data_IF_707561278078
#
_entry.id   IF_707561278078
#
_cell.length_a   1.000
_cell.length_b   1.000
_cell.length_c   1.000
_cell.angle_alpha   90.00
_cell.angle_beta   90.00
_cell.angle_gamma   90.00
#
_symmetry.space_group_name_H-M   'P 1'
#
loop_
_entity.id
_entity.type
_entity.pdbx_description
1 polymer ?
#
# COMPACT_ATOMS: atom_id res chain seq x y z
N UNK A 1 3.96 23.08 31.20
CA UNK A 1 3.34 21.74 31.33
C UNK A 1 2.97 21.19 29.34
N UNK A 2 3.18 20.26 29.08
CA UNK A 2 2.84 19.08 28.21
C UNK A 2 0.74 18.90 28.14
N UNK A 3 0.36 19.60 27.82
CA UNK A 3 -1.29 18.95 27.61
C UNK A 3 -1.01 18.10 26.48
N UNK A 4 -0.93 16.84 26.64
CA UNK A 4 -1.28 15.67 25.86
C UNK A 4 -2.33 16.09 25.54
N UNK A 5 -3.00 16.10 24.23
CA UNK A 5 -3.76 16.57 23.90
C UNK A 5 -5.40 15.19 23.66
N UNK A 6 -6.24 15.42 24.86
CA UNK A 6 -6.68 14.30 25.36
C UNK A 6 -7.86 13.60 23.88
N UNK A 7 -7.19 12.02 24.07
CA UNK A 7 -7.17 11.33 22.49
C UNK A 7 -9.39 11.80 22.45
N UNK A 8 -10.02 12.43 21.98
CA UNK A 8 -11.61 12.50 21.79
C UNK A 8 -12.22 11.70 21.24
N UNK A 9 -11.70 10.60 20.18
CA UNK A 9 -12.43 10.08 19.33
C UNK A 9 -11.89 8.77 19.24
N UNK A 10 -12.92 7.64 19.53
CA UNK A 10 -12.15 6.60 20.10
C UNK A 10 -13.26 5.37 19.36
N UNK A 11 -12.45 4.69 18.51
CA UNK A 11 -13.08 3.66 17.63
C UNK A 11 -14.29 2.26 18.16
N UNK A 12 -15.12 2.50 17.99
CA UNK A 12 -16.44 1.40 18.90
C UNK A 12 -16.00 -0.44 18.74
N UNK A 13 -15.33 -0.52 17.00
CA UNK A 13 -14.85 -1.90 17.03
C UNK A 13 -13.72 -2.58 18.26
N UNK A 14 -12.49 -1.72 18.09
CA UNK A 14 -11.31 -2.30 18.64
C UNK A 14 -11.07 -0.93 19.85
N UNK A 15 -11.45 0.24 20.16
CA UNK A 15 -11.45 0.77 21.34
C UNK A 15 -10.20 1.50 21.24
N UNK A 16 -9.63 1.58 20.41
CA UNK A 16 -8.24 2.68 19.60
C UNK A 16 -8.69 3.88 20.01
N UNK A 17 -8.33 4.77 20.86
CA UNK A 17 -8.05 6.50 20.89
C UNK A 17 -7.21 7.14 19.46
N UNK A 18 -7.83 8.15 19.44
CA UNK A 18 -7.31 8.71 18.44
C UNK A 18 -7.77 10.42 18.91
N UNK A 19 -6.26 11.34 18.70
CA UNK A 19 -6.44 12.81 18.44
C UNK A 19 -6.96 13.78 17.82
N UNK A 20 -7.72 12.78 16.72
CA UNK A 20 -8.31 13.75 15.44
C UNK A 20 -9.56 12.44 14.72
N UNK A 21 -10.43 13.61 14.64
CA UNK A 21 -11.75 12.70 14.21
C UNK A 21 -10.70 11.83 12.68
N UNK A 22 -10.17 12.88 11.58
CA UNK A 22 -9.71 11.94 10.41
C UNK A 22 -8.88 11.03 10.62
N UNK A 23 -8.26 10.56 11.88
CA UNK A 23 -7.16 9.41 12.19
C UNK A 23 -8.31 8.23 12.64
N UNK A 24 -9.21 8.86 13.29
CA UNK A 24 -10.68 7.41 13.70
C UNK A 24 -10.95 7.01 12.36
N UNK A 25 -11.15 8.23 11.00
CA UNK A 25 -12.26 7.67 10.01
C UNK A 25 -11.35 6.94 9.24
N UNK A 26 -10.09 7.32 8.91
CA UNK A 26 -9.02 6.62 8.44
C UNK A 26 -8.83 5.47 9.43
N UNK A 27 -9.39 5.31 10.16
CA UNK A 27 -8.56 4.05 10.66
C UNK A 27 -10.08 3.23 10.67
N UNK A 28 -10.85 3.65 11.24
CA UNK A 28 -12.48 2.49 10.79
C UNK A 28 -12.60 2.03 9.16
N UNK A 29 -12.12 3.14 8.28
CA UNK A 29 -12.40 2.87 6.97
C UNK A 29 -11.40 1.57 6.36
N UNK A 30 -9.94 2.05 6.69
CA UNK A 30 -8.81 1.61 6.40
C UNK A 30 -8.73 0.45 6.81
N UNK A 31 -8.34 0.47 7.89
CA UNK A 31 -7.47 -0.33 9.27
C UNK A 31 -8.01 -1.75 9.83
N UNK A 32 -9.45 -0.56 10.28
CA UNK A 32 -10.33 -1.79 11.91
C UNK A 32 -10.72 -3.11 11.29
N UNK A 33 -10.16 -4.28 11.90
CA UNK A 33 -10.52 -5.69 11.08
C UNK A 33 -9.86 -5.91 9.81
N UNK A 34 -9.33 -5.24 9.49
CA UNK A 34 -8.44 -5.75 8.47
C UNK A 34 -7.17 -6.56 8.54
N UNK A 35 -6.61 -6.98 7.94
CA UNK A 35 -5.27 -7.37 8.39
C UNK A 35 -4.17 -6.75 7.48
N UNK A 36 -2.78 -7.02 8.11
CA UNK A 36 -1.93 -6.17 7.42
C UNK A 36 -1.53 -6.40 6.19
N UNK A 37 -2.05 -6.10 4.85
CA UNK A 37 -1.56 -6.41 3.44
C UNK A 37 -0.51 -6.48 2.60
N UNK A 38 0.68 -5.48 3.45
CA UNK A 38 1.53 -5.49 2.83
C UNK A 38 2.89 -6.10 4.04
N UNK A 39 3.15 -7.43 2.80
CA UNK A 39 4.20 -8.42 3.70
C UNK A 39 5.61 -8.19 2.92
N UNK A 40 6.69 -8.28 4.14
CA UNK A 40 8.10 -8.41 3.95
C UNK A 40 8.58 -9.10 2.90
N UNK A 41 9.27 -9.95 2.06
CA UNK A 41 9.71 -10.42 1.73
C UNK A 41 10.85 -11.41 2.24
N UNK A 42 11.68 -10.61 2.70
CA UNK A 42 12.50 -11.03 3.94
C UNK A 42 12.67 -11.67 5.22
N UNK A 43 11.28 -11.17 6.12
CA UNK A 43 10.78 -11.50 7.08
C UNK A 43 9.60 -11.72 7.81
N UNK A 44 8.46 -12.74 8.39
CA UNK A 44 7.43 -12.40 8.68
C UNK A 44 7.02 -11.04 9.06
N UNK A 45 7.55 -9.89 9.01
CA UNK A 45 6.54 -8.53 9.57
C UNK A 45 6.18 -8.43 8.10
N UNK A 46 4.41 -7.72 8.62
CA UNK A 46 3.46 -7.46 7.70
C UNK A 46 2.96 -6.22 8.18
N UNK A 47 2.97 -5.19 7.32
CA UNK A 47 2.11 -3.82 7.95
C UNK A 47 1.18 -3.02 7.00
N UNK A 48 0.10 -2.55 7.36
CA UNK A 48 -1.12 -1.85 6.46
C UNK A 48 -0.47 -0.77 5.57
N UNK A 49 0.90 -0.54 5.96
CA UNK A 49 0.83 0.66 5.04
C UNK A 49 2.49 0.72 4.29
N UNK A 50 2.39 1.22 2.96
CA UNK A 50 3.17 1.11 2.19
C UNK A 50 4.60 1.61 2.63
N UNK A 51 4.48 2.83 2.92
CA UNK A 51 5.52 3.64 3.36
C UNK A 51 6.16 2.89 4.73
N UNK A 52 5.02 2.12 5.67
CA UNK A 52 5.66 1.31 6.66
C UNK A 52 6.65 0.00 6.46
N UNK A 53 6.05 -0.56 5.33
CA UNK A 53 7.03 -1.66 4.97
C UNK A 53 8.55 -0.96 4.10
N UNK A 54 8.42 0.50 3.27
CA UNK A 54 9.75 0.32 2.67
C UNK A 54 10.62 1.12 4.73
N UNK A 55 10.34 2.20 5.34
CA UNK A 55 10.86 1.99 6.38
C UNK A 55 11.21 0.74 7.29
N UNK A 56 10.45 -0.36 7.74
CA UNK A 56 10.91 -1.86 8.03
C UNK A 56 11.54 -2.40 7.24
N UNK A 57 12.19 -2.00 6.15
CA UNK A 57 13.00 -2.67 5.24
C UNK A 57 14.15 -2.18 5.09
N UNK A 58 14.16 -0.54 5.16
CA UNK A 58 15.59 0.42 4.91
C UNK A 58 16.62 0.10 6.45
N UNK A 59 15.44 0.17 7.01
CA UNK A 59 16.00 -0.15 9.23
C UNK A 59 16.43 -1.59 9.25
N UNK A 60 15.50 -2.68 9.16
CA UNK A 60 15.83 -4.00 9.17
C UNK A 60 16.57 -4.86 8.64
N UNK A 61 16.88 -4.26 6.87
CA UNK A 61 17.37 -4.84 5.92
C UNK A 61 17.74 -3.57 5.27
N UNK A 62 18.98 -2.88 6.35
CA UNK A 62 19.34 -1.94 5.75
C UNK A 62 20.39 -2.43 4.63
N UNK A 63 20.67 -3.68 4.02
CA UNK A 63 21.49 -3.79 2.51
C UNK A 63 20.58 -4.68 1.50
N UNK A 64 19.70 -3.88 1.39
CA UNK A 64 18.40 -4.19 0.28
C UNK A 64 18.36 -3.18 -0.45
N UNK A 65 18.53 -2.57 -1.93
CA UNK A 65 17.88 -1.92 -2.36
C UNK A 65 16.21 -2.44 -2.55
N UNK A 66 15.34 -1.33 -1.96
CA UNK A 66 14.22 -2.01 -1.94
C UNK A 66 13.48 -1.26 -3.88
N UNK A 67 13.77 -2.05 -4.52
CA UNK A 67 13.19 -1.40 -6.11
C UNK A 67 11.45 -1.95 -5.96
N UNK A 68 11.16 -0.81 -6.18
CA UNK A 68 9.53 -1.01 -6.62
C UNK A 68 8.75 -1.56 -7.55
N UNK A 69 8.75 -2.90 -7.49
CA UNK A 69 8.26 -4.33 -8.28
C UNK A 69 7.15 -4.84 -7.87
N UNK A 70 6.60 -4.52 -6.88
CA UNK A 70 5.64 -5.15 -5.96
C UNK A 70 4.16 -4.28 -6.30
N UNK A 71 3.53 -3.96 -7.87
CA UNK A 71 2.46 -3.75 -8.32
C UNK A 71 1.74 -5.51 -8.27
N UNK A 72 0.67 -5.86 -7.58
CA UNK A 72 -0.30 -6.82 -7.90
C UNK A 72 -0.55 -6.86 -9.17
N UNK A 73 0.21 -7.93 -9.62
CA UNK A 73 0.57 -7.91 -11.53
C UNK A 73 -1.53 -8.40 -11.89
N UNK A 74 -1.93 -7.63 -12.46
CA UNK A 74 -3.14 -8.26 -13.29
C UNK A 74 -2.33 -8.77 -14.41
N UNK A 75 -1.80 -9.88 -14.33
CA UNK A 75 -0.95 -10.71 -14.93
C UNK A 75 -2.26 -11.75 -15.08
N UNK A 76 -3.98 -11.22 -16.25
CA UNK A 76 -4.49 -12.15 -16.11
C UNK A 76 -5.25 -11.14 -18.16
N UNK A 77 -4.20 -9.96 -18.47
CA UNK A 77 -4.93 -9.93 -19.68
C UNK A 77 -3.28 -9.36 -20.40
N UNK A 78 -2.71 -10.46 -20.69
CA UNK A 78 -1.86 -10.62 -21.33
C UNK A 78 -1.67 -12.31 -22.52
N UNK A 79 -2.34 -11.99 -23.59
CA UNK A 79 -2.31 -12.75 -24.69
C UNK A 79 -2.77 -12.02 -26.34
N UNK A 80 -3.20 -10.85 -26.05
CA UNK A 80 -3.98 -10.45 -27.73
C UNK A 80 -3.22 -8.77 -28.32
N UNK A 81 -1.97 -8.32 -27.26
CA UNK A 81 -1.95 -7.24 -28.18
C UNK A 81 -0.32 -6.63 -28.70
N UNK A 82 -0.27 -8.10 -29.24
CA UNK A 82 1.47 -8.41 -29.81
C UNK A 82 1.34 -8.42 -31.67
N UNK A 83 0.43 -7.90 -32.19
CA UNK A 83 0.24 -7.82 -33.72
C UNK A 83 -0.21 -6.27 -34.40
N UNK A 84 0.61 -4.91 -34.12
CA UNK A 84 0.91 -4.49 -35.42
C UNK A 84 1.53 -3.16 -34.79
N UNK A 85 2.77 -3.21 -35.42
CA UNK A 85 3.73 -1.93 -35.64
C UNK A 85 4.61 -2.06 -36.53
N UNK A 86 4.20 -2.97 -37.89
CA UNK A 86 5.23 -2.52 -39.23
C UNK A 86 4.42 -3.19 -40.58
N UNK A 87 3.71 -1.85 -41.05
CA UNK A 87 3.43 -1.72 -42.57
C UNK A 87 2.99 -0.28 -42.96
N UNK A 88 3.85 -0.01 -43.48
CA UNK A 88 3.97 1.41 -44.42
C UNK A 88 2.89 0.79 -45.36
N UNK A 89 2.32 2.34 -45.83
CA UNK A 89 1.40 2.66 -47.20
C UNK A 89 1.16 1.65 -48.27
N UNK A 90 -0.09 1.86 -48.91
CA UNK A 90 -0.75 2.31 -50.34
C UNK A 90 -2.04 2.18 -50.31
N UNK A 91 -2.51 3.64 -51.15
CA UNK A 91 -3.32 3.36 -51.47
C UNK A 91 -5.18 3.88 -51.37
N UNK A 92 -5.25 5.56 -51.14
CA UNK A 92 -6.36 5.57 -51.30
C UNK A 92 -6.93 5.74 -52.74
N UNK A 93 -8.63 5.30 -53.15
CA UNK A 93 -9.20 4.90 -53.81
C UNK A 93 -10.32 6.38 -53.91
#
# INVERSE_FOLDING_TARGET
MRVSGDAKFTCSKCQKKYRHYQSLYNHQSFECGKEPTFACNYCPFKTRWKHGLKSHVINRHSNINYDQEQTPSTHFLDQLTMKAHETLFLDTK
#
